data_IF_459819059907
#
_entry.id   IF_459819059907
#
_cell.length_a   1.000
_cell.length_b   1.000
_cell.length_c   1.000
_cell.angle_alpha   90.00
_cell.angle_beta   90.00
_cell.angle_gamma   90.00
#
_symmetry.space_group_name_H-M   'P 1'
#
loop_
_entity.id
_entity.type
_entity.pdbx_description
1 polymer ?
#
# COMPACT_ATOMS: atom_id res chain seq x y z
N UNK A 1 8.17 -21.65 -17.57
CA UNK A 1 7.02 -22.29 -16.43
C UNK A 1 6.36 -20.19 -16.78
N UNK A 2 5.35 -20.58 -16.76
CA UNK A 2 4.27 -19.14 -16.84
C UNK A 2 4.77 -18.55 -15.16
N UNK A 3 5.41 -17.37 -15.10
CA UNK A 3 5.04 -16.60 -13.83
C UNK A 3 4.26 -15.28 -13.98
N UNK A 4 2.92 -16.08 -13.66
CA UNK A 4 1.97 -15.43 -13.42
C UNK A 4 1.29 -15.13 -12.37
N UNK A 5 0.71 -14.11 -12.04
CA UNK A 5 -0.10 -14.42 -10.70
C UNK A 5 -1.53 -15.15 -10.67
N UNK A 6 -1.73 -15.93 -10.11
CA UNK A 6 -2.59 -16.99 -9.74
C UNK A 6 -3.51 -16.44 -8.77
N UNK A 7 -4.79 -16.23 -9.34
CA UNK A 7 -6.11 -15.67 -7.73
C UNK A 7 -6.66 -17.34 -7.89
N UNK A 8 -6.81 -17.69 -6.74
CA UNK A 8 -7.86 -18.72 -6.19
C UNK A 8 -8.63 -18.18 -5.57
N UNK A 9 -9.41 -18.22 -6.13
CA UNK A 9 -10.89 -17.98 -5.55
C UNK A 9 -11.51 -18.73 -4.53
N UNK A 10 -10.81 -20.29 -4.30
CA UNK A 10 -11.39 -21.26 -3.54
C UNK A 10 -10.80 -21.35 -2.10
N UNK A 11 -10.57 -20.12 -1.56
CA UNK A 11 -10.51 -20.04 -0.43
C UNK A 11 -11.43 -19.48 0.87
N UNK A 12 -11.52 -20.55 1.31
CA UNK A 12 -12.96 -20.59 2.88
C UNK A 12 -12.11 -19.36 3.73
N UNK A 13 -11.44 -18.66 3.17
CA UNK A 13 -10.74 -17.22 4.16
C UNK A 13 -11.79 -16.25 4.00
N UNK A 14 -11.93 -15.67 5.44
CA UNK A 14 -12.74 -14.30 5.81
C UNK A 14 -12.74 -13.26 4.51
N UNK A 15 -13.83 -13.03 3.89
CA UNK A 15 -13.54 -11.88 3.01
C UNK A 15 -13.02 -10.69 3.41
N UNK A 16 -11.55 -10.36 3.55
CA UNK A 16 -11.20 -9.39 4.00
C UNK A 16 -9.67 -8.75 2.50
N UNK A 17 -10.19 -7.23 2.60
CA UNK A 17 -9.49 -6.56 2.15
C UNK A 17 -7.87 -6.73 2.13
N UNK A 18 -6.81 -7.48 1.02
CA UNK A 18 -5.29 -7.54 0.96
C UNK A 18 -4.78 -6.81 0.25
N UNK A 19 -3.79 -5.82 0.08
CA UNK A 19 -3.17 -5.29 -0.43
C UNK A 19 -1.46 -5.30 -0.74
N UNK A 20 -1.14 -5.47 -1.99
CA UNK A 20 0.11 -5.55 -1.67
C UNK A 20 1.06 -4.40 -2.59
N UNK A 21 2.03 -3.85 -1.86
CA UNK A 21 2.70 -2.59 -2.61
C UNK A 21 4.23 -2.56 -2.87
N UNK A 22 4.70 -1.55 -3.41
CA UNK A 22 5.99 -1.54 -4.29
C UNK A 22 6.16 -0.21 -4.70
N UNK A 23 7.40 0.12 -4.76
CA UNK A 23 7.94 1.66 -5.39
C UNK A 23 9.21 1.12 -5.82
N UNK A 24 9.30 1.90 -6.94
CA UNK A 24 10.54 1.44 -7.69
C UNK A 24 11.09 3.52 -7.65
N UNK A 25 12.38 2.99 -7.37
CA UNK A 25 12.83 4.95 -6.79
C UNK A 25 13.58 5.18 -7.37
N UNK A 26 13.42 6.79 -7.98
CA UNK A 26 14.12 7.74 -8.85
C UNK A 26 14.24 7.04 -10.38
N UNK A 27 13.02 5.86 -10.79
CA UNK A 27 13.26 4.97 -12.30
C UNK A 27 13.23 6.47 -13.20
N UNK A 28 12.07 7.58 -13.34
CA UNK A 28 11.81 8.32 -14.35
C UNK A 28 13.23 9.50 -14.16
N UNK A 29 13.73 9.38 -15.30
CA UNK A 29 15.07 9.80 -15.92
C UNK A 29 14.62 11.80 -16.00
N UNK A 30 13.81 11.78 -16.51
CA UNK A 30 13.33 13.09 -16.87
C UNK A 30 12.87 14.40 -15.42
N UNK A 31 11.97 13.20 -14.77
CA UNK A 31 11.45 13.96 -13.47
C UNK A 31 11.99 13.66 -12.09
N UNK A 32 12.82 12.64 -12.37
CA UNK A 32 13.77 12.03 -10.71
C UNK A 32 12.36 11.56 -10.21
N UNK A 33 11.40 11.10 -10.68
CA UNK A 33 9.84 10.79 -9.26
C UNK A 33 10.10 9.24 -9.53
N UNK A 34 10.04 8.82 -7.93
CA UNK A 34 9.47 7.60 -8.02
C UNK A 34 8.21 6.88 -8.86
N UNK A 35 8.22 5.80 -8.58
CA UNK A 35 7.02 4.90 -9.37
C UNK A 35 6.49 3.96 -8.16
N UNK A 36 5.08 4.09 -8.03
CA UNK A 36 4.49 3.44 -7.09
C UNK A 36 3.72 2.45 -7.99
N UNK A 37 3.09 1.13 -7.47
CA UNK A 37 2.87 0.15 -7.73
C UNK A 37 2.03 -0.47 -6.78
N UNK A 38 0.66 -0.65 -6.90
CA UNK A 38 -0.03 -1.55 -5.96
C UNK A 38 -1.11 -2.71 -6.32
N UNK A 39 -1.48 -3.45 -5.81
CA UNK A 39 -2.70 -4.28 -5.93
C UNK A 39 -3.44 -4.50 -4.91
N UNK A 40 -4.95 -4.80 -4.73
CA UNK A 40 -5.54 -4.90 -3.75
C UNK A 40 -6.98 -6.28 -4.18
N UNK A 41 -7.05 -7.27 -3.01
CA UNK A 41 -7.45 -8.43 -3.51
C UNK A 41 -8.89 -8.34 -2.52
N UNK A 42 -10.10 -8.69 -3.40
CA UNK A 42 -10.74 -9.26 -2.14
C UNK A 42 -11.17 -10.60 -2.16
N UNK A 43 -11.43 -11.41 -1.47
CA UNK A 43 -11.80 -12.76 -1.78
C UNK A 43 -10.64 -13.45 -2.11
N UNK A 44 -9.84 -13.45 -2.32
CA UNK A 44 -8.84 -13.77 -2.78
C UNK A 44 -8.58 -13.40 -4.65
N UNK A 45 -9.64 -12.52 -4.94
CA UNK A 45 -9.30 -12.04 -6.31
C UNK A 45 -9.26 -10.60 -6.29
N UNK A 46 -8.00 -10.10 -7.60
CA UNK A 46 -7.66 -8.42 -7.85
C UNK A 46 -9.00 -7.81 -8.46
N UNK A 47 -8.83 -6.79 -7.23
CA UNK A 47 -10.43 -5.39 -7.75
C UNK A 47 -9.94 -4.24 -8.22
N UNK A 48 -8.50 -3.98 -7.77
CA UNK A 48 -8.07 -3.20 -8.43
C UNK A 48 -6.56 -3.11 -8.20
N UNK A 49 -5.87 -1.93 -9.40
CA UNK A 49 -4.05 -2.32 -9.40
C UNK A 49 -3.82 -0.80 -10.02
N UNK A 50 -2.83 -0.56 -10.09
CA UNK A 50 -2.59 0.89 -10.52
C UNK A 50 -1.41 1.02 -10.48
N UNK A 51 -0.27 1.34 -11.42
CA UNK A 51 1.10 2.02 -11.55
C UNK A 51 1.19 3.32 -11.61
N UNK A 52 2.00 4.23 -11.11
CA UNK A 52 2.09 5.68 -11.23
C UNK A 52 3.40 6.30 -10.70
N UNK A 53 3.54 7.55 -11.41
CA UNK A 53 4.81 8.34 -10.68
C UNK A 53 4.12 9.05 -9.70
N UNK A 54 5.04 9.16 -8.78
CA UNK A 54 4.87 9.62 -7.44
C UNK A 54 4.45 11.31 -7.64
N UNK A 55 3.56 11.61 -6.86
CA UNK A 55 3.16 13.18 -6.99
C UNK A 55 4.19 13.87 -6.81
N UNK A 56 4.72 13.74 -5.22
CA UNK A 56 6.20 14.30 -4.44
C UNK A 56 7.71 13.65 -4.98
N UNK A 57 8.87 14.26 -4.98
CA UNK A 57 10.03 13.51 -4.91
C UNK A 57 10.07 13.03 -3.62
N UNK A 58 10.71 11.51 -3.73
CA UNK A 58 11.17 10.97 -2.29
C UNK A 58 12.64 11.07 -2.61
N UNK A 59 13.79 11.11 -1.17
CA UNK A 59 14.79 11.19 -1.21
C UNK A 59 15.57 9.63 -0.68
N UNK A 60 14.89 8.66 -0.48
CA UNK A 60 14.79 7.63 -0.57
C UNK A 60 14.17 6.71 -1.04
N UNK A 61 14.74 5.07 -0.85
CA UNK A 61 13.91 3.91 -1.82
C UNK A 61 12.53 4.04 -0.65
N UNK A 62 12.81 3.83 0.83
CA UNK A 62 12.18 3.72 2.13
C UNK A 62 11.04 5.07 1.91
N UNK A 63 11.53 5.93 1.93
CA UNK A 63 10.49 6.77 1.45
C UNK A 63 10.08 6.73 0.28
N UNK A 64 10.07 6.21 -0.74
CA UNK A 64 9.38 5.97 -1.91
C UNK A 64 8.53 5.01 -1.39
N UNK A 65 8.84 4.12 -0.75
CA UNK A 65 7.85 3.21 -0.15
C UNK A 65 6.78 3.57 0.93
N UNK A 66 7.17 4.13 1.86
CA UNK A 66 6.31 4.26 2.51
C UNK A 66 5.16 5.53 2.19
N UNK A 67 5.37 6.24 1.12
CA UNK A 67 4.88 6.99 0.51
C UNK A 67 3.63 6.10 -0.48
N UNK A 68 3.83 4.82 -1.27
CA UNK A 68 3.54 3.64 -1.69
C UNK A 68 2.58 3.53 -1.01
N UNK A 69 2.82 2.86 0.03
CA UNK A 69 1.83 2.40 1.24
C UNK A 69 1.00 2.95 1.76
N UNK A 70 1.16 4.24 1.60
CA UNK A 70 0.26 5.24 1.87
C UNK A 70 -0.90 5.70 0.85
N UNK A 71 -0.65 6.01 -0.13
CA UNK A 71 -1.34 5.73 -1.05
C UNK A 71 -2.55 4.67 -1.64
N UNK A 72 -1.89 3.28 -0.95
CA UNK A 72 -2.87 2.02 -0.93
C UNK A 72 -3.27 2.09 0.08
N UNK A 73 -3.17 2.47 1.40
CA UNK A 73 -4.20 2.93 2.41
C UNK A 73 -4.93 3.76 2.30
N UNK A 74 -4.83 4.44 1.39
CA UNK A 74 -6.04 5.56 1.23
C UNK A 74 -6.99 4.73 0.39
N UNK A 75 -7.00 4.17 -0.75
CA UNK A 75 -7.57 3.28 -1.67
C UNK A 75 -8.33 2.17 -0.68
N UNK A 76 -7.89 1.73 0.36
CA UNK A 76 -8.33 0.57 0.66
C UNK A 76 -8.98 0.72 2.13
N UNK A 77 -8.95 2.01 2.98
CA UNK A 77 -10.36 2.61 3.53
C UNK A 77 -10.66 2.90 2.73
N UNK A 78 -11.21 3.49 1.35
CA UNK A 78 -12.22 3.71 0.14
C UNK A 78 -13.07 2.58 0.47
N UNK A 79 -12.16 1.40 -0.12
CA UNK A 79 -12.61 0.01 -0.54
C UNK A 79 -13.49 -0.39 0.75
N UNK A 80 -12.87 -0.57 1.62
CA UNK A 80 -13.28 -0.36 3.32
C UNK A 80 -14.79 -0.41 3.02
N UNK A 81 -14.60 0.95 2.86
CA UNK A 81 -16.31 1.94 3.30
C UNK A 81 -17.23 1.71 2.25
N UNK A 82 -16.95 1.31 0.72
CA UNK A 82 -17.73 0.80 -0.05
C UNK A 82 -18.18 -0.46 0.00
N UNK A 83 -17.85 -1.28 0.67
CA UNK A 83 -17.76 -2.37 1.31
C UNK A 83 -18.72 -2.92 2.02
N UNK A 84 -18.37 -1.90 3.26
CA UNK A 84 -19.48 -1.61 4.05
C UNK A 84 -20.96 -1.30 3.86
N UNK A 85 -20.87 0.00 2.51
CA UNK A 85 -22.62 0.28 2.23
C UNK A 85 -23.31 -0.81 1.21
N UNK A 86 -22.07 -2.08 1.13
CA UNK A 86 -23.05 -2.95 0.37
C UNK A 86 -22.88 -4.25 1.29
N UNK A 87 -23.21 -3.90 2.48
CA UNK A 87 -23.41 -5.15 3.13
C UNK A 87 -22.74 -6.18 3.70
N UNK A 88 -21.22 -5.85 3.10
CA UNK A 88 -20.30 -7.02 3.15
C UNK A 88 -19.32 -6.21 3.73
N UNK A 89 -19.15 -6.31 5.50
CA UNK A 89 -17.96 -5.70 5.99
C UNK A 89 -17.21 -6.56 5.79
N UNK A 90 -15.84 -5.84 5.53
CA UNK A 90 -14.48 -6.57 5.59
C UNK A 90 -13.03 -6.43 6.69
N UNK A 91 -13.81 -5.79 7.62
CA UNK A 91 -12.84 -5.58 8.51
C UNK A 91 -11.69 -4.55 8.42
N UNK A 92 -10.46 -4.54 8.94
CA UNK A 92 -9.37 -3.68 8.69
C UNK A 92 -8.56 -4.73 7.29
N UNK A 93 -8.77 -3.51 6.68
CA UNK A 93 -7.77 -3.72 4.87
C UNK A 93 -6.36 -4.39 5.62
N UNK A 94 -5.21 -5.26 5.23
CA UNK A 94 -4.10 -5.65 5.47
C UNK A 94 -3.67 -5.46 4.26
N UNK A 95 -2.15 -4.46 4.47
CA UNK A 95 -1.22 -4.14 3.16
C UNK A 95 -0.16 -4.82 3.61
N UNK A 96 0.52 -5.49 2.34
CA UNK A 96 1.70 -5.70 2.49
C UNK A 96 2.52 -4.96 1.99
N UNK A 97 4.17 -4.98 2.62
CA UNK A 97 5.19 -4.24 2.03
C UNK A 97 6.66 -4.75 1.79
N UNK A 98 7.05 -5.25 1.45
CA UNK A 98 8.63 -6.12 1.51
C UNK A 98 9.77 -5.10 1.70
N UNK A 99 9.53 -3.45 2.44
CA UNK A 99 10.39 -2.76 3.05
C UNK A 99 10.09 -2.54 4.06
N UNK A 100 11.45 -3.37 5.02
CA UNK A 100 11.11 -3.47 6.36
C UNK A 100 11.34 -2.30 7.19
N UNK A 101 12.02 -1.12 6.08
CA UNK A 101 11.98 0.45 6.83
C UNK A 101 11.03 0.77 6.84
N UNK A 102 10.30 1.02 5.79
CA UNK A 102 8.85 1.47 5.55
C UNK A 102 8.22 0.89 6.57
N UNK A 103 7.95 -0.67 6.80
CA UNK A 103 7.02 -0.89 8.14
C UNK A 103 7.79 -0.32 9.16
N UNK A 104 8.87 -0.34 9.64
CA UNK A 104 9.46 0.34 10.82
C UNK A 104 8.75 1.63 10.62
N UNK A 105 9.14 2.61 9.75
CA UNK A 105 8.62 4.16 9.59
C UNK A 105 6.80 3.66 9.95
N UNK A 106 6.19 3.33 9.71
CA UNK A 106 4.56 3.27 9.77
C UNK A 106 4.50 2.73 11.27
N UNK A 107 5.01 1.73 11.77
CA UNK A 107 4.81 1.20 13.38
C UNK A 107 5.45 2.78 14.29
N UNK A 108 6.61 3.00 14.48
CA UNK A 108 7.13 3.85 14.96
C UNK A 108 7.04 5.59 15.02
N UNK A 109 6.51 5.90 15.87
CA UNK A 109 6.31 7.94 15.68
C UNK A 109 7.69 8.24 15.93
N UNK A 110 8.86 7.85 15.48
CA UNK A 110 10.14 8.55 15.52
C UNK A 110 10.07 9.29 14.00
N UNK A 111 9.46 10.34 14.46
CA UNK A 111 9.58 11.61 13.77
C UNK A 111 11.08 12.04 13.86
N UNK A 112 12.07 11.46 13.03
CA UNK A 112 13.23 12.48 12.92
C UNK A 112 12.59 13.80 11.93
N UNK A 113 13.76 15.04 12.62
CA UNK A 113 13.11 16.05 11.29
C UNK A 113 13.57 16.03 10.11
N UNK A 114 14.19 15.33 10.03
CA UNK A 114 14.00 14.34 8.13
C UNK A 114 13.15 13.99 7.70
N UNK A 115 11.56 13.60 8.72
CA UNK A 115 10.35 13.26 7.67
C UNK A 115 9.42 13.62 8.12
N UNK A 116 9.21 15.19 8.14
CA UNK A 116 8.27 15.74 8.85
C UNK A 116 7.44 16.58 7.68
N UNK A 117 8.16 16.20 6.34
CA UNK A 117 7.56 16.91 5.16
C UNK A 117 6.64 15.64 4.97
N UNK A 118 6.31 14.31 5.50
CA UNK A 118 5.42 13.33 5.13
C UNK A 118 4.44 12.81 6.20
N UNK A 119 4.60 13.93 7.24
CA UNK A 119 3.90 13.74 8.64
C UNK A 119 2.47 13.21 8.23
N UNK A 120 1.78 14.44 7.38
CA UNK A 120 0.29 14.07 7.21
C UNK A 120 -0.13 12.82 6.28
N UNK A 121 0.82 12.03 5.55
CA UNK A 121 0.95 10.07 5.66
C UNK A 121 0.71 9.36 6.43
N UNK A 122 1.46 9.81 7.67
CA UNK A 122 1.04 8.70 9.04
C UNK A 122 -0.14 8.55 9.23
N UNK A 123 -1.05 9.85 9.33
CA UNK A 123 -2.58 9.61 10.00
C UNK A 123 -3.64 8.40 9.08
N UNK A 124 -3.11 7.81 7.59
CA UNK A 124 -3.64 7.32 6.85
C UNK A 124 -3.48 5.81 6.93
N UNK A 125 -2.27 5.76 7.00
CA UNK A 125 -1.50 4.25 7.31
C UNK A 125 -1.97 3.81 8.63
N UNK A 126 -2.42 4.36 9.91
CA UNK A 126 -3.18 3.53 10.97
C UNK A 126 -4.31 3.18 11.14
N UNK A 127 -5.22 3.14 9.69
CA UNK A 127 -6.53 2.90 9.70
C UNK A 127 -6.36 1.13 9.20
N UNK A 128 -4.97 0.98 8.26
CA UNK A 128 -4.69 -0.60 7.74
C UNK A 128 -3.56 -0.96 8.63
N UNK A 129 -3.65 -2.54 8.52
CA UNK A 129 -2.34 -3.13 9.11
C UNK A 129 -1.39 -3.48 8.11
N UNK A 130 -0.47 -2.49 7.77
CA UNK A 130 0.92 -3.35 7.28
C UNK A 130 1.70 -4.70 7.87
N UNK A 131 2.05 -5.19 6.69
CA UNK A 131 2.92 -6.31 6.81
C UNK A 131 3.79 -6.70 6.40
N UNK A 132 4.69 -7.37 6.23
CA UNK A 132 5.79 -7.69 5.26
C UNK A 132 5.56 -8.95 4.37
N UNK A 133 5.59 -8.29 3.35
CA UNK A 133 5.38 -9.63 2.37
C UNK A 133 5.95 -10.47 1.79
#
# INVERSE_FOLDING_TARGET
MGNGLLFDAHSHQVRTLVGFVDADYVQDLDTRRSTIGYVMTLGGGCITWRSVLQKCKTLSTTEAEYVAATEEAKEAIWYGRLTDEMGLPQGCATLYCDSQSALYLAANQVMSSKIKHIDVRYHFIKQVVLREG
#
